data_IF_534535508607
#
_entry.id   IF_534535508607
#
_cell.length_a   1.000
_cell.length_b   1.000
_cell.length_c   1.000
_cell.angle_alpha   90.00
_cell.angle_beta   90.00
_cell.angle_gamma   90.00
#
_symmetry.space_group_name_H-M   'P 1'
#
loop_
_entity.id
_entity.type
_entity.pdbx_description
1 polymer ?
#
# COMPACT_ATOMS: atom_id res chain seq x y z
N UNK A 1 9.79 -12.30 20.52
CA UNK A 1 10.25 -10.84 20.21
C UNK A 1 9.05 -10.82 18.60
N UNK A 2 8.23 -9.79 18.86
CA UNK A 2 7.43 -9.44 17.66
C UNK A 2 8.40 -9.34 16.73
N UNK A 3 8.00 -9.41 14.89
CA UNK A 3 8.48 -9.00 13.78
C UNK A 3 8.47 -7.20 14.35
N UNK A 4 9.42 -6.47 13.78
CA UNK A 4 9.41 -4.68 14.18
C UNK A 4 9.80 -4.49 12.64
N UNK A 5 9.29 -3.62 12.02
CA UNK A 5 9.42 -2.40 10.73
C UNK A 5 10.21 -1.39 11.31
N UNK A 6 11.02 -0.16 10.95
CA UNK A 6 11.39 0.78 11.01
C UNK A 6 11.25 1.35 9.65
N UNK A 7 10.28 2.56 9.95
CA UNK A 7 10.21 3.36 8.93
C UNK A 7 11.49 4.67 8.88
N UNK A 8 12.23 4.13 7.81
CA UNK A 8 13.03 5.86 7.62
C UNK A 8 12.37 6.84 6.73
N UNK A 9 13.21 7.34 5.95
CA UNK A 9 13.07 8.25 4.73
C UNK A 9 12.79 7.54 3.81
N UNK A 10 13.84 6.78 3.58
CA UNK A 10 13.53 5.76 2.26
C UNK A 10 11.96 4.61 2.29
N UNK A 11 11.70 4.21 1.04
CA UNK A 11 11.18 3.58 0.93
C UNK A 11 10.62 2.38 1.55
N UNK A 12 9.53 1.78 2.10
CA UNK A 12 9.24 0.61 2.86
C UNK A 12 9.39 -0.92 1.62
N UNK A 13 9.47 -2.13 2.17
CA UNK A 13 9.91 -2.70 1.18
C UNK A 13 8.25 -3.36 0.91
N UNK A 14 7.87 -4.55 0.03
CA UNK A 14 6.66 -5.17 -0.14
C UNK A 14 6.84 -6.31 1.40
N UNK A 15 7.79 -6.92 1.46
CA UNK A 15 7.91 -7.64 2.91
C UNK A 15 7.44 -7.02 3.76
N UNK A 16 7.81 -5.48 4.21
CA UNK A 16 7.36 -4.49 5.50
C UNK A 16 5.98 -4.42 5.40
N UNK A 17 5.31 -3.99 4.17
CA UNK A 17 4.13 -3.78 3.88
C UNK A 17 2.96 -5.07 4.44
N UNK A 18 3.31 -6.17 4.00
CA UNK A 18 2.72 -7.59 4.78
C UNK A 18 3.55 -7.59 5.70
N UNK A 19 4.30 -7.29 6.35
CA UNK A 19 4.68 -7.28 7.50
C UNK A 19 3.58 -7.15 9.17
N UNK A 20 3.26 -5.34 8.13
CA UNK A 20 2.34 -4.39 9.04
C UNK A 20 1.14 -5.44 9.43
N UNK A 21 1.02 -5.25 7.75
CA UNK A 21 -0.59 -5.55 7.61
C UNK A 21 -0.79 -6.73 7.88
N UNK A 22 -0.58 -7.87 7.66
CA UNK A 22 -0.95 -9.24 8.05
C UNK A 22 -0.67 -10.21 9.22
N UNK A 23 0.93 -9.77 9.39
CA UNK A 23 1.50 -10.06 10.44
C UNK A 23 1.71 -9.73 11.80
N UNK A 24 0.82 -8.59 12.12
CA UNK A 24 0.88 -7.26 13.32
C UNK A 24 2.31 -7.17 13.88
N UNK A 25 3.13 -6.85 12.58
CA UNK A 25 4.61 -6.19 13.28
C UNK A 25 4.57 -4.97 13.33
N UNK A 26 4.97 -4.41 14.76
CA UNK A 26 5.48 -3.40 15.39
C UNK A 26 6.05 -2.64 14.69
N UNK A 27 5.92 -0.91 15.05
CA UNK A 27 6.38 0.17 13.45
C UNK A 27 6.56 0.95 14.50
N UNK A 28 8.04 1.42 13.74
CA UNK A 28 8.55 2.42 14.92
C UNK A 28 9.04 3.36 13.93
N UNK A 29 9.35 4.62 13.94
CA UNK A 29 10.34 5.50 13.20
C UNK A 29 11.73 5.65 13.11
N UNK A 30 12.60 5.63 12.37
CA UNK A 30 13.71 6.18 12.44
C UNK A 30 14.43 7.49 12.68
N UNK A 31 15.38 7.80 13.62
CA UNK A 31 16.01 9.01 14.30
C UNK A 31 16.08 9.88 12.74
N UNK A 32 16.69 9.42 11.57
CA UNK A 32 16.49 10.34 10.17
C UNK A 32 15.06 10.39 9.96
N UNK A 33 14.30 9.71 9.85
CA UNK A 33 13.15 10.12 9.77
C UNK A 33 12.18 11.07 10.59
N UNK A 34 12.69 10.67 11.53
CA UNK A 34 12.04 12.14 13.15
C UNK A 34 12.90 13.38 12.68
N UNK A 35 14.21 13.52 11.95
CA UNK A 35 14.68 14.74 11.84
C UNK A 35 14.32 15.51 10.67
N UNK A 36 13.84 14.53 9.34
CA UNK A 36 13.30 14.86 8.10
C UNK A 36 11.97 15.81 8.64
N UNK A 37 10.94 15.07 9.17
CA UNK A 37 10.12 15.44 9.87
C UNK A 37 9.78 16.76 10.47
N UNK A 38 10.95 17.22 11.74
CA UNK A 38 11.37 18.18 12.45
C UNK A 38 11.70 19.26 11.02
N UNK A 39 12.83 18.92 9.86
CA UNK A 39 13.10 20.37 9.32
C UNK A 39 12.01 20.48 8.16
N UNK A 40 11.20 19.89 7.85
CA UNK A 40 10.17 19.69 7.13
C UNK A 40 9.04 20.60 7.86
N UNK A 41 8.75 20.54 9.16
CA UNK A 41 7.34 21.44 9.87
C UNK A 41 8.47 22.51 10.16
N UNK A 42 9.35 23.04 10.06
CA UNK A 42 10.20 23.95 10.48
C UNK A 42 9.65 24.91 8.91
N UNK A 43 10.20 24.54 7.94
CA UNK A 43 9.52 25.42 6.86
C UNK A 43 7.93 25.88 6.93
N UNK A 44 6.83 24.54 7.13
CA UNK A 44 5.95 25.13 6.92
C UNK A 44 5.03 26.10 8.18
N UNK A 45 5.73 25.98 9.14
CA UNK A 45 5.60 26.54 10.62
C UNK A 45 5.78 28.22 9.85
N UNK A 46 7.46 28.66 9.63
CA UNK A 46 7.73 29.99 8.58
C UNK A 46 6.85 30.78 7.77
N UNK A 47 6.39 29.46 6.80
CA UNK A 47 5.34 29.92 5.88
C UNK A 47 4.14 30.09 6.42
N UNK A 48 3.37 29.27 7.37
CA UNK A 48 2.55 29.64 8.20
C UNK A 48 2.56 31.06 8.89
N UNK A 49 3.84 31.23 9.43
CA UNK A 49 3.58 32.73 10.14
C UNK A 49 4.12 34.18 9.15
N UNK A 50 4.49 33.82 7.99
CA UNK A 50 4.70 34.80 6.97
C UNK A 50 3.44 35.16 6.16
N UNK A 51 3.39 36.74 6.15
CA UNK A 51 2.49 37.52 5.76
C UNK A 51 1.79 37.36 4.04
N UNK A 52 2.85 36.31 3.43
CA UNK A 52 2.15 36.07 2.03
C UNK A 52 1.65 34.26 1.79
N UNK A 53 0.40 34.36 1.71
CA UNK A 53 -0.46 33.34 1.92
C UNK A 53 0.30 32.22 0.59
N UNK A 54 0.01 30.60 1.58
CA UNK A 54 0.80 29.59 1.04
C UNK A 54 -0.49 28.76 0.87
N UNK A 55 -0.62 28.00 -0.70
CA UNK A 55 -1.35 26.56 -0.51
C UNK A 55 -1.72 25.88 0.30
N UNK A 56 -2.59 25.78 0.78
CA UNK A 56 -2.73 24.49 1.89
C UNK A 56 -1.94 24.55 3.32
N UNK A 57 -1.74 25.80 3.59
CA UNK A 57 -0.99 26.34 5.14
C UNK A 57 -1.56 27.70 5.73
N UNK A 58 -2.03 28.42 5.07
CA UNK A 58 -2.96 29.96 5.23
C UNK A 58 -3.81 30.50 4.35
N UNK A 59 -4.01 29.11 3.14
CA UNK A 59 -5.39 29.27 2.59
C UNK A 59 -6.72 28.38 2.45
N UNK A 60 -7.45 28.35 2.06
CA UNK A 60 -8.33 27.10 2.07
C UNK A 60 -8.29 26.10 1.07
N UNK A 61 -8.56 25.20 0.37
CA UNK A 61 -8.85 24.13 -0.13
C UNK A 61 -9.90 23.68 -1.30
N UNK A 62 -8.68 23.47 -2.36
CA UNK A 62 -9.87 23.28 -3.47
C UNK A 62 -10.51 24.44 -4.19
N UNK A 63 -11.30 24.56 -4.41
CA UNK A 63 -12.53 25.54 -5.11
C UNK A 63 -12.57 27.37 -4.08
N UNK A 64 -11.92 27.02 -2.62
CA UNK A 64 -11.51 28.06 -1.76
C UNK A 64 -9.93 28.21 -1.51
N UNK A 65 -8.69 27.86 -2.42
CA UNK A 65 -7.57 27.91 -2.67
C UNK A 65 -7.37 29.37 -2.52
N UNK A 66 -7.75 30.44 -2.94
CA UNK A 66 -7.86 31.85 -2.88
C UNK A 66 -8.09 32.53 -1.69
N UNK A 67 -8.97 31.83 -0.68
CA UNK A 67 -9.22 32.48 0.63
C UNK A 67 -8.27 32.58 1.13
N UNK A 68 -7.60 33.69 1.95
CA UNK A 68 -6.99 33.50 2.88
C UNK A 68 -7.75 33.22 4.73
N UNK A 69 -7.06 32.67 5.43
CA UNK A 69 -7.56 31.72 6.94
C UNK A 69 -6.81 32.39 7.58
N UNK A 70 -7.63 33.20 8.72
CA UNK A 70 -6.65 33.70 9.90
C UNK A 70 -6.01 32.86 11.20
N UNK A 71 -4.86 33.06 11.90
CA UNK A 71 -4.60 31.98 12.04
C UNK A 71 -5.30 31.45 13.57
N UNK A 72 -6.06 31.51 13.76
CA UNK A 72 -7.27 30.88 15.08
C UNK A 72 -8.40 30.09 14.29
N UNK A 73 -8.29 30.50 13.20
CA UNK A 73 -9.46 29.24 12.43
C UNK A 73 -7.98 28.18 11.50
N UNK A 74 -7.01 28.08 11.90
CA UNK A 74 -6.46 26.76 10.90
C UNK A 74 -6.36 26.06 11.53
N UNK A 75 -6.47 25.48 12.46
CA UNK A 75 -6.73 24.44 13.72
C UNK A 75 -7.82 23.89 13.03
N UNK A 76 -8.78 24.79 13.21
CA UNK A 76 -10.52 24.56 12.89
C UNK A 76 -10.64 24.11 11.42
N UNK A 77 -9.83 24.56 10.23
CA UNK A 77 -9.61 24.04 9.11
C UNK A 77 -9.45 22.93 9.11
N UNK A 78 -8.56 22.11 9.37
CA UNK A 78 -7.67 21.11 9.27
C UNK A 78 -8.83 20.52 9.65
N UNK A 79 -9.39 20.12 10.81
CA UNK A 79 -10.54 19.32 11.63
C UNK A 79 -11.49 19.08 10.78
N UNK A 80 -11.70 20.27 10.18
CA UNK A 80 -13.11 20.21 9.48
C UNK A 80 -12.70 19.97 7.89
N UNK A 81 -11.51 20.05 7.52
CA UNK A 81 -11.09 18.99 6.53
C UNK A 81 -11.35 17.74 6.30
N UNK A 82 -11.03 17.21 7.31
CA UNK A 82 -10.68 15.46 7.85
C UNK A 82 -12.24 15.21 7.84
N UNK A 83 -13.04 15.59 8.98
CA UNK A 83 -14.58 15.35 8.89
C UNK A 83 -15.51 15.26 7.45
N UNK A 84 -14.82 16.63 6.58
CA UNK A 84 -16.12 16.82 5.84
C UNK A 84 -15.45 15.65 4.63
N UNK A 85 -14.02 15.39 4.83
CA UNK A 85 -13.50 14.07 3.99
C UNK A 85 -14.21 12.64 4.27
N UNK A 86 -13.96 12.44 5.96
CA UNK A 86 -14.64 11.16 6.26
C UNK A 86 -16.21 10.78 5.38
N UNK A 87 -16.56 11.06 4.08
CA UNK A 87 -17.65 10.56 4.11
C UNK A 87 -18.41 8.90 3.13
N UNK A 88 -17.08 8.09 3.61
CA UNK A 88 -16.96 6.93 3.27
C UNK A 88 -18.59 5.88 3.18
N UNK A 89 -18.58 5.16 2.39
CA UNK A 89 -20.15 4.50 2.83
C UNK A 89 -20.19 2.92 2.00
N UNK A 90 -20.87 1.73 2.35
CA UNK A 90 -20.62 0.12 2.18
C UNK A 90 -20.13 -0.27 3.33
N UNK A 91 -19.52 -1.55 3.11
CA UNK A 91 -19.31 -2.51 3.79
C UNK A 91 -17.81 -2.18 4.43
N UNK A 92 -17.24 -2.85 5.20
CA UNK A 92 -15.85 -1.86 5.95
C UNK A 92 -14.82 -2.72 5.27
N UNK A 93 -14.13 -2.05 4.52
CA UNK A 93 -12.30 -2.75 4.42
C UNK A 93 -12.47 -3.63 5.31
N UNK A 94 -11.04 -4.28 3.96
CA UNK A 94 -10.59 -5.35 5.59
C UNK A 94 -9.27 -4.91 6.26
N UNK A 95 -9.18 -5.12 7.66
CA UNK A 95 -8.29 -4.67 8.44
C UNK A 95 -6.73 -4.65 7.76
N UNK A 96 -6.69 -5.40 7.10
CA UNK A 96 -4.79 -5.77 6.70
C UNK A 96 -4.81 -4.65 5.51
N UNK A 97 -5.93 -3.78 4.92
CA UNK A 97 -5.90 -3.02 3.55
C UNK A 97 -5.53 -1.34 3.98
N UNK A 98 -6.29 -1.77 5.43
CA UNK A 98 -6.65 -0.04 6.45
C UNK A 98 -4.78 -0.07 6.90
N UNK A 99 -4.20 -0.67 7.36
CA UNK A 99 -3.06 -1.29 8.30
C UNK A 99 -2.19 -0.92 7.02
N UNK A 100 -2.10 -1.71 5.66
CA UNK A 100 -1.07 -1.05 4.51
C UNK A 100 -0.92 0.29 4.45
N UNK A 101 -2.70 0.68 4.40
CA UNK A 101 -2.65 2.38 3.94
C UNK A 101 -2.28 3.31 5.20
N UNK A 102 -2.00 2.75 6.06
CA UNK A 102 -1.53 3.78 7.70
C UNK A 102 -0.46 3.65 7.64
N UNK A 103 0.18 1.90 6.84
CA UNK A 103 1.88 2.09 7.32
C UNK A 103 2.16 3.26 5.60
N UNK A 104 1.67 2.83 4.52
CA UNK A 104 2.49 3.95 3.46
C UNK A 104 2.38 5.65 3.86
N UNK A 105 1.07 5.72 3.90
CA UNK A 105 0.77 7.23 4.67
C UNK A 105 2.13 7.76 5.76
N UNK A 106 1.93 7.19 6.62
CA UNK A 106 3.35 6.80 7.53
C UNK A 106 4.84 7.15 6.83
N UNK A 107 4.78 6.29 5.74
CA UNK A 107 6.05 6.24 5.04
C UNK A 107 6.30 7.76 4.13
N UNK A 108 5.50 7.73 3.85
CA UNK A 108 5.43 9.13 2.99
C UNK A 108 5.38 10.41 3.68
N UNK A 109 4.83 10.30 4.81
CA UNK A 109 5.16 11.67 6.20
C UNK A 109 6.53 11.47 6.49
N UNK A 110 7.35 10.40 7.04
CA UNK A 110 8.57 9.99 7.15
C UNK A 110 9.71 10.61 6.26
N UNK A 111 9.34 10.94 4.84
CA UNK A 111 10.29 11.43 3.91
C UNK A 111 11.01 12.80 4.07
N UNK A 112 10.13 13.48 5.19
CA UNK A 112 10.24 15.01 5.13
C UNK A 112 9.53 15.98 4.21
N UNK A 113 9.05 15.42 3.39
CA UNK A 113 8.28 15.98 2.19
C UNK A 113 6.93 16.66 2.78
N UNK A 114 5.92 16.66 3.67
CA UNK A 114 4.84 17.04 3.62
C UNK A 114 4.78 17.85 4.73
N UNK A 115 5.69 18.28 5.76
CA UNK A 115 5.40 18.95 6.96
C UNK A 115 4.23 18.52 7.77
N UNK A 116 4.55 17.41 8.17
CA UNK A 116 3.41 17.02 9.37
C UNK A 116 4.24 17.48 10.85
N UNK A 117 3.40 17.47 12.18
CA UNK A 117 4.42 17.21 13.49
C UNK A 117 5.29 15.62 13.38
N UNK A 118 5.69 15.62 14.32
CA UNK A 118 6.48 14.54 14.24
C UNK A 118 5.31 13.73 15.49
N UNK A 119 4.71 14.35 16.77
CA UNK A 119 3.69 13.48 17.28
C UNK A 119 2.59 12.81 16.70
N UNK A 120 2.39 13.42 15.43
CA UNK A 120 1.42 13.07 14.27
C UNK A 120 1.72 11.72 13.60
N UNK A 121 2.84 11.82 13.76
CA UNK A 121 3.72 10.33 12.84
C UNK A 121 3.89 9.31 13.73
N UNK A 122 4.34 9.82 15.05
CA UNK A 122 4.82 9.13 15.66
C UNK A 122 3.26 7.85 16.57
N UNK A 123 1.91 9.25 16.66
CA UNK A 123 0.78 8.92 17.20
C UNK A 123 0.29 7.43 16.24
N UNK A 124 0.46 7.94 14.82
CA UNK A 124 0.19 6.87 13.36
C UNK A 124 0.96 5.00 13.64
N UNK A 125 2.52 5.62 14.13
CA UNK A 125 3.29 4.24 14.06
C UNK A 125 2.40 4.03 15.46
N UNK A 126 2.09 4.22 16.42
CA UNK A 126 1.71 4.05 17.77
C UNK A 126 0.43 2.84 17.34
N UNK A 127 -0.55 3.47 16.95
CA UNK A 127 -1.77 2.69 16.08
C UNK A 127 -1.61 1.57 15.67
N UNK A 128 -0.61 1.36 14.57
CA UNK A 128 -0.34 0.56 14.07
C UNK A 128 0.46 -0.60 15.27
N UNK A 129 1.10 -0.51 15.74
CA UNK A 129 1.73 -1.41 16.72
C UNK A 129 0.54 -1.99 18.01
N UNK A 130 0.18 -0.80 18.47
CA UNK A 130 -1.45 -1.10 19.23
C UNK A 130 -2.22 -2.34 18.64
N UNK A 131 -1.93 -1.91 17.43
CA UNK A 131 -3.25 -3.14 16.64
C UNK A 131 -4.33 -2.35 16.76
N UNK A 132 -4.87 -0.72 16.85
CA UNK A 132 -5.99 -0.21 16.57
C UNK A 132 -6.08 0.29 15.19
N UNK A 133 -7.22 -0.35 14.59
CA UNK A 133 -7.55 -0.01 12.92
C UNK A 133 -8.46 0.62 12.81
N UNK A 134 -8.45 1.91 12.06
CA UNK A 134 -9.58 2.59 11.54
C UNK A 134 -10.67 2.42 10.80
N UNK A 135 -12.00 2.25 11.36
CA UNK A 135 -12.57 2.14 10.33
C UNK A 135 -13.36 2.36 9.01
N UNK A 136 -12.85 1.99 8.06
CA UNK A 136 -12.82 2.68 6.53
C UNK A 136 -13.64 1.73 5.73
N UNK A 137 -14.84 2.46 4.76
CA UNK A 137 -16.03 2.27 4.15
C UNK A 137 -15.29 2.13 2.56
N UNK A 138 -16.28 0.79 1.87
CA UNK A 138 -15.32 0.52 0.29
C UNK A 138 -15.51 1.67 -0.19
N UNK A 139 -16.80 2.22 -0.62
CA UNK A 139 -17.12 3.43 -1.08
C UNK A 139 -16.78 4.92 -0.95
N UNK A 140 -16.15 5.97 -1.82
CA UNK A 140 -15.83 7.04 -1.26
C UNK A 140 -15.15 7.96 -2.10
N UNK A 141 -13.89 7.49 -2.06
CA UNK A 141 -12.89 7.92 -2.82
C UNK A 141 -12.88 7.79 -4.66
N UNK A 142 -12.32 8.76 -4.99
CA UNK A 142 -12.08 8.48 -6.56
C UNK A 142 -11.33 7.80 -7.66
N UNK A 143 -10.02 7.80 -6.62
CA UNK A 143 -8.64 6.90 -7.34
C UNK A 143 -7.87 7.82 -8.23
N UNK A 144 -8.56 9.25 -8.20
CA UNK A 144 -8.05 9.97 -9.22
C UNK A 144 -7.15 11.27 -8.58
N UNK A 145 -7.68 11.75 -6.83
CA UNK A 145 -7.17 13.13 -6.58
C UNK A 145 -6.79 12.40 -5.16
N UNK A 146 -6.30 10.93 -4.89
CA UNK A 146 -5.83 10.19 -4.03
C UNK A 146 -7.18 9.63 -2.92
N UNK A 147 -6.86 8.75 -1.92
CA UNK A 147 -7.47 8.13 -1.09
C UNK A 147 -8.06 9.12 0.00
N UNK A 148 -8.64 10.26 -0.31
CA UNK A 148 -9.46 11.04 0.32
C UNK A 148 -10.16 10.72 1.72
N UNK A 149 -10.90 10.18 1.18
CA UNK A 149 -12.02 9.40 2.02
C UNK A 149 -11.57 7.90 3.18
N UNK A 150 -10.76 7.13 2.77
CA UNK A 150 -9.83 6.23 3.59
C UNK A 150 -9.18 7.00 4.26
N UNK A 151 -8.43 7.94 3.78
CA UNK A 151 -7.53 8.35 4.50
C UNK A 151 -7.57 9.93 5.91
N UNK A 152 -9.09 10.27 5.69
CA UNK A 152 -9.87 10.97 6.53
C UNK A 152 -10.30 10.32 7.62
N UNK A 153 -10.82 8.90 7.48
CA UNK A 153 -11.17 7.79 8.27
C UNK A 153 -10.17 7.85 9.37
N UNK A 154 -8.77 7.45 8.75
CA UNK A 154 -7.74 7.12 9.48
C UNK A 154 -7.11 8.32 10.12
N UNK A 155 -7.37 9.68 9.72
CA UNK A 155 -7.19 11.22 10.53
C UNK A 155 -8.32 11.02 11.59
N UNK A 156 -8.91 11.02 11.45
CA UNK A 156 -10.27 11.02 12.56
C UNK A 156 -9.80 10.30 13.80
N UNK A 157 -8.83 9.28 13.17
CA UNK A 157 -8.76 8.46 14.41
C UNK A 157 -7.57 8.59 15.39
N UNK A 158 -6.42 9.18 14.49
CA UNK A 158 -5.82 10.13 14.82
C UNK A 158 -6.00 11.56 16.15
N UNK A 159 -7.01 12.23 15.72
CA UNK A 159 -7.43 13.42 16.65
C UNK A 159 -8.59 12.61 17.44
N UNK A 160 -8.71 10.95 17.68
CA UNK A 160 -9.83 10.53 18.75
C UNK A 160 -11.33 10.79 18.40
N UNK A 161 -11.38 10.53 17.06
CA UNK A 161 -12.56 10.84 16.62
C UNK A 161 -13.06 9.94 15.41
N UNK A 162 -14.47 9.23 15.15
CA UNK A 162 -14.75 8.23 14.01
C UNK A 162 -14.26 6.79 15.21
N UNK A 163 -14.57 5.48 14.14
CA UNK A 163 -14.65 4.32 14.93
C UNK A 163 -13.29 3.47 14.75
N UNK A 164 -12.90 2.57 15.28
CA UNK A 164 -11.98 1.20 14.91
C UNK A 164 -12.28 0.57 15.68
N UNK A 165 -11.48 -0.47 15.18
CA UNK A 165 -11.53 -1.79 15.71
C UNK A 165 -10.21 -2.07 16.64
N UNK A 166 -9.80 -2.80 17.86
CA UNK A 166 -9.01 -2.78 18.69
C UNK A 166 -8.24 -4.13 17.92
N UNK A 167 -7.19 -4.83 18.80
CA UNK A 167 -6.39 -5.25 18.76
C UNK A 167 -6.72 -6.78 18.33
N UNK A 168 -8.07 -7.35 19.13
CA UNK A 168 -9.02 -7.84 19.10
C UNK A 168 -9.96 -8.09 18.16
N UNK A 169 -10.29 -6.96 17.51
CA UNK A 169 -11.36 -6.93 16.37
C UNK A 169 -12.53 -6.30 16.87
N UNK A 170 -12.20 -6.29 18.20
CA UNK A 170 -13.29 -5.19 18.86
C UNK A 170 -14.10 -3.73 18.39
N UNK A 171 -15.08 -3.56 18.19
CA UNK A 171 -15.69 -2.20 17.10
C UNK A 171 -15.45 -0.99 18.92
N UNK A 172 -14.99 -0.12 18.79
CA UNK A 172 -15.32 0.93 19.66
C UNK A 172 -14.88 2.11 19.43
N UNK A 173 -15.02 3.70 20.15
CA UNK A 173 -14.47 4.96 19.47
C UNK A 173 -13.17 5.11 19.59
N UNK A 174 -12.67 5.82 18.40
CA UNK A 174 -11.35 5.84 18.34
C UNK A 174 -10.50 6.67 19.78
N UNK A 175 -11.07 7.14 20.45
CA UNK A 175 -10.81 7.99 21.60
C UNK A 175 -10.59 7.12 22.94
N UNK A 176 -11.64 6.39 22.78
CA UNK A 176 -11.48 5.26 23.84
C UNK A 176 -10.38 4.17 23.44
N UNK A 177 -10.03 3.73 22.43
CA UNK A 177 -9.09 3.01 22.08
C UNK A 177 -7.58 3.56 22.46
N UNK A 178 -7.61 5.00 21.98
CA UNK A 178 -6.18 5.83 22.43
C UNK A 178 -6.05 5.48 23.55
N UNK A 179 -7.18 6.20 24.85
CA UNK A 179 -7.07 5.88 26.37
C UNK A 179 -6.45 4.51 26.45
N UNK A 180 -7.34 3.51 26.21
CA UNK A 180 -6.84 1.81 26.63
C UNK A 180 -5.75 1.68 26.11
N UNK A 181 -4.70 2.64 24.98
CA UNK A 181 -3.75 2.28 24.94
C UNK A 181 -2.56 3.39 25.11
N UNK A 182 -3.25 4.01 26.52
CA UNK A 182 -1.96 5.12 26.71
C UNK A 182 -1.61 6.21 26.13
N UNK A 183 -2.06 6.24 25.03
CA UNK A 183 -1.78 7.23 23.83
C UNK A 183 -3.10 8.38 24.02
N UNK A 184 -2.49 9.56 23.34
CA UNK A 184 -3.17 10.96 23.62
C UNK A 184 -3.58 11.17 21.78
N UNK A 185 -5.09 11.63 21.62
CA UNK A 185 -4.90 12.04 20.81
C UNK A 185 -4.50 13.51 20.05
N UNK A 186 -3.77 13.61 18.61
CA UNK A 186 -3.13 14.89 18.08
C UNK A 186 -4.40 15.93 17.85
N UNK A 187 -3.80 17.15 18.05
CA UNK A 187 -4.63 18.23 17.66
C UNK A 187 -3.71 18.57 15.97
N UNK A 188 -4.76 18.75 15.25
CA UNK A 188 -4.18 19.69 13.76
C UNK A 188 -3.53 20.64 13.65
N UNK A 189 -2.35 21.04 13.10
CA UNK A 189 -2.10 22.19 12.63
C UNK A 189 -2.37 22.52 11.44
N UNK A 190 -1.32 23.88 10.94
CA UNK A 190 -1.57 24.33 9.36
C UNK A 190 -1.00 23.58 8.42
N UNK A 191 -1.78 22.44 7.21
CA UNK A 191 -1.04 21.70 6.52
C UNK A 191 -1.70 20.06 6.96
N UNK A 192 -1.84 20.06 8.45
CA UNK A 192 -1.75 18.52 8.72
C UNK A 192 -2.85 17.84 8.41
N UNK A 193 -4.08 18.44 8.60
CA UNK A 193 -5.19 17.41 8.24
C UNK A 193 -5.17 17.33 6.39
N UNK A 194 -4.40 18.10 5.70
CA UNK A 194 -4.04 17.44 4.05
C UNK A 194 -2.91 16.81 4.09
N UNK A 195 -2.33 17.19 4.76
CA UNK A 195 -0.92 15.98 4.82
C UNK A 195 -1.05 14.30 4.85
N UNK A 196 -2.19 14.43 5.66
CA UNK A 196 -3.30 13.51 6.51
C UNK A 196 -3.90 12.38 5.43
N UNK A 197 -4.67 12.89 4.59
CA UNK A 197 -5.81 12.50 3.74
C UNK A 197 -5.23 12.85 2.17
N UNK A 198 -3.89 13.51 1.78
CA UNK A 198 -3.54 13.62 0.56
C UNK A 198 -2.46 12.43 -0.16
N UNK A 199 -3.20 11.24 -0.67
CA UNK A 199 -2.00 10.52 -1.29
C UNK A 199 -2.86 9.18 -1.91
N UNK A 200 -2.15 8.39 -2.10
CA UNK A 200 -2.69 7.15 -2.69
C UNK A 200 -2.71 6.03 -2.09
N UNK A 201 -2.54 5.83 -0.66
CA UNK A 201 -1.60 4.82 -0.70
C UNK A 201 -2.57 3.62 0.20
N UNK A 202 -3.91 3.93 -0.19
CA UNK A 202 -5.04 2.60 0.07
C UNK A 202 -4.81 1.86 -1.24
N UNK A 203 -4.66 2.11 -2.45
CA UNK A 203 -4.82 1.35 -3.39
C UNK A 203 -3.45 1.32 -3.76
N UNK A 204 -2.59 1.65 -3.45
CA UNK A 204 -0.71 1.03 -3.36
C UNK A 204 -0.87 -0.10 -2.02
N UNK A 205 -1.45 0.07 -1.23
CA UNK A 205 -1.91 -1.24 -0.28
C UNK A 205 -2.27 -1.74 -0.36
N UNK A 206 -3.48 -2.06 -1.32
CA UNK A 206 -4.33 -2.85 -1.94
C UNK A 206 -3.29 -3.83 -3.34
N UNK A 207 -2.48 -2.88 -3.94
CA UNK A 207 -1.66 -3.59 -5.26
C UNK A 207 -0.59 -4.88 -4.49
N UNK A 208 -0.36 -3.92 -3.53
CA UNK A 208 1.08 -4.93 -2.93
C UNK A 208 0.24 -6.24 -2.29
N UNK A 209 -0.77 -6.20 -1.73
CA UNK A 209 -1.32 -7.51 -0.97
C UNK A 209 -2.14 -8.20 -1.69
N UNK A 210 -2.37 -7.77 -2.93
CA UNK A 210 -2.99 -8.68 -4.34
C UNK A 210 -1.72 -9.01 -4.81
N UNK A 211 -0.26 -8.17 -5.50
CA UNK A 211 0.64 -9.27 -6.14
C UNK A 211 1.22 -10.46 -5.14
N UNK A 212 1.21 -10.04 -3.80
CA UNK A 212 1.91 -11.21 -2.84
C UNK A 212 0.61 -12.38 -2.74
N UNK A 213 -0.60 -12.12 -2.94
CA UNK A 213 -1.44 -13.46 -3.44
C UNK A 213 -1.48 -13.84 -4.56
N UNK A 214 -1.09 -13.35 -5.58
CA UNK A 214 -1.02 -13.46 -7.19
C UNK A 214 0.03 -14.26 -6.78
N UNK A 215 1.28 -13.88 -6.66
CA UNK A 215 2.53 -14.53 -6.88
C UNK A 215 2.37 -15.86 -5.72
N UNK A 216 1.52 -16.00 -4.91
CA UNK A 216 0.78 -17.66 -4.25
C UNK A 216 0.44 -18.16 -5.11
N UNK A 217 -0.94 -17.72 -5.82
CA UNK A 217 -1.81 -17.94 -6.41
C UNK A 217 -1.22 -18.19 -7.90
N UNK A 218 -0.28 -18.16 -8.85
CA UNK A 218 0.83 -18.47 -9.54
C UNK A 218 1.75 -19.82 -9.69
N UNK A 219 2.04 -19.89 -8.53
CA UNK A 219 2.91 -20.96 -8.02
C UNK A 219 1.43 -22.22 -7.66
N UNK A 220 0.52 -21.96 -7.49
CA UNK A 220 -0.33 -22.80 -7.01
C UNK A 220 -1.31 -23.39 -8.21
N UNK A 221 -1.07 -22.53 -9.30
CA UNK A 221 -1.74 -22.92 -10.33
C UNK A 221 -0.68 -23.98 -11.18
N UNK A 222 0.31 -23.59 -11.06
CA UNK A 222 1.30 -24.09 -11.75
C UNK A 222 1.17 -26.29 -11.37
N UNK A 223 1.57 -26.16 -9.72
CA UNK A 223 1.02 -27.10 -9.07
C UNK A 223 -0.11 -28.12 -9.73
N UNK A 224 -0.94 -27.42 -9.52
CA UNK A 224 -2.48 -27.97 -9.95
C UNK A 224 -2.39 -28.09 -11.62
N UNK A 225 -1.32 -27.65 -12.58
CA UNK A 225 -1.31 -27.65 -14.09
C UNK A 225 -0.67 -29.34 -14.18
N UNK A 226 0.37 -29.57 -13.24
CA UNK A 226 0.81 -30.33 -13.74
C UNK A 226 0.45 -32.13 -12.73
N UNK A 227 -0.07 -31.71 -11.43
CA UNK A 227 -1.05 -32.54 -11.26
C UNK A 227 -2.28 -33.01 -12.38
N UNK A 228 -2.56 -31.96 -13.26
CA UNK A 228 -3.56 -31.94 -14.21
C UNK A 228 -2.90 -33.00 -15.00
N UNK A 229 -1.98 -32.58 -16.16
CA UNK A 229 -1.11 -33.44 -16.89
C UNK A 229 -1.22 -34.68 -16.58
N UNK A 230 -0.23 -35.35 -15.25
CA UNK A 230 -0.19 -36.52 -15.14
C UNK A 230 -1.79 -37.49 -15.19
N UNK A 231 -2.99 -36.75 -14.17
CA UNK A 231 -4.30 -37.14 -14.14
C UNK A 231 -4.65 -37.41 -15.61
N UNK A 232 -4.36 -36.45 -16.47
CA UNK A 232 -4.99 -36.52 -17.92
C UNK A 232 -4.23 -37.66 -18.80
N UNK A 233 -3.21 -38.14 -18.17
CA UNK A 233 -2.38 -38.73 -19.23
C UNK A 233 -1.14 -37.85 -19.91
N UNK A 234 -0.86 -36.41 -19.87
CA UNK A 234 -0.51 -35.50 -20.48
C UNK A 234 0.99 -35.60 -20.84
N UNK A 235 1.76 -34.83 -22.02
CA UNK A 235 3.16 -35.11 -22.25
C UNK A 235 4.01 -34.21 -21.01
N UNK A 236 5.01 -34.09 -21.01
CA UNK A 236 6.01 -33.00 -20.11
C UNK A 236 6.95 -32.18 -21.72
N UNK A 237 7.16 -33.04 -22.71
CA UNK A 237 7.55 -32.80 -23.66
C UNK A 237 8.10 -30.97 -24.32
N UNK A 238 6.75 -30.53 -23.62
CA UNK A 238 6.07 -28.99 -24.30
C UNK A 238 6.65 -28.35 -23.11
N UNK A 239 7.17 -28.20 -22.40
CA UNK A 239 8.22 -28.25 -20.88
C UNK A 239 9.11 -27.99 -21.21
N UNK A 240 10.18 -28.55 -22.13
CA UNK A 240 11.43 -28.25 -22.27
C UNK A 240 12.25 -26.98 -22.39
N UNK A 241 13.34 -26.77 -21.92
CA UNK A 241 13.62 -25.28 -21.78
C UNK A 241 13.70 -24.55 -23.22
N UNK A 242 14.34 -25.99 -24.17
CA UNK A 242 15.11 -25.53 -25.24
C UNK A 242 13.71 -24.82 -26.21
N UNK A 243 13.21 -25.60 -26.34
CA UNK A 243 11.63 -24.86 -26.43
C UNK A 243 10.78 -23.52 -26.19
N UNK A 244 10.93 -23.38 -24.90
CA UNK A 244 10.81 -22.01 -24.06
C UNK A 244 11.54 -21.25 -24.71
N UNK A 245 12.77 -21.37 -24.85
CA UNK A 245 13.96 -20.34 -25.22
C UNK A 245 13.63 -20.10 -26.27
N UNK A 246 12.93 -20.66 -27.60
CA UNK A 246 12.34 -20.05 -28.67
C UNK A 246 11.60 -18.81 -28.93
N UNK A 247 11.13 -18.48 -27.51
CA UNK A 247 9.75 -17.91 -27.12
C UNK A 247 10.07 -17.20 -25.89
N UNK A 248 11.00 -16.13 -25.98
CA UNK A 248 11.61 -15.98 -24.45
C UNK A 248 11.16 -14.77 -23.81
N UNK A 249 10.08 -15.31 -23.06
CA UNK A 249 8.70 -14.71 -22.18
C UNK A 249 9.15 -15.16 -21.25
N UNK A 250 9.75 -14.33 -19.91
CA UNK A 250 10.40 -14.90 -18.36
C UNK A 250 9.46 -15.73 -17.93
N UNK A 251 7.82 -14.98 -17.53
CA UNK A 251 7.37 -15.63 -17.21
C UNK A 251 6.73 -17.18 -17.77
N UNK A 252 6.69 -17.64 -18.93
CA UNK A 252 6.67 -18.13 -19.91
C UNK A 252 7.68 -19.55 -19.16
N UNK A 253 8.79 -19.21 -19.97
CA UNK A 253 9.79 -19.95 -18.99
C UNK A 253 10.11 -20.27 -17.58
N UNK A 254 9.82 -19.08 -16.60
CA UNK A 254 9.39 -19.89 -15.47
C UNK A 254 8.25 -20.69 -14.70
N UNK A 255 7.08 -20.61 -15.60
CA UNK A 255 6.54 -21.71 -15.19
C UNK A 255 6.45 -22.96 -16.20
N UNK A 256 6.90 -23.02 -17.26
CA UNK A 256 7.41 -24.72 -17.61
C UNK A 256 8.44 -24.86 -16.79
N UNK A 257 9.22 -24.31 -16.28
CA UNK A 257 10.50 -24.99 -15.32
C UNK A 257 10.07 -25.60 -14.50
N UNK A 258 8.67 -25.20 -13.57
CA UNK A 258 8.08 -25.26 -12.27
C UNK A 258 7.44 -26.67 -12.93
N UNK A 259 6.65 -26.69 -14.42
CA UNK A 259 6.14 -27.82 -14.31
C UNK A 259 6.95 -29.02 -14.70
N UNK A 260 8.13 -28.83 -15.34
CA UNK A 260 9.20 -29.61 -15.70
C UNK A 260 9.77 -30.41 -14.36
N UNK A 261 9.81 -29.35 -13.79
CA UNK A 261 10.41 -29.94 -12.32
C UNK A 261 9.61 -30.74 -11.33
N UNK A 262 8.44 -30.19 -11.74
CA UNK A 262 7.55 -31.18 -10.28
C UNK A 262 7.05 -32.70 -11.34
N UNK A 263 6.95 -32.56 -13.11
CA UNK A 263 6.49 -33.68 -13.72
C UNK A 263 8.00 -34.78 -13.84
N UNK A 264 8.86 -34.32 -13.33
CA UNK A 264 9.96 -35.06 -13.39
C UNK A 264 10.22 -36.43 -12.79
N UNK A 265 10.80 -37.71 -12.97
CA UNK A 265 10.23 -38.86 -12.66
C UNK A 265 8.78 -39.43 -12.41
N UNK A 266 8.29 -38.27 -12.65
CA UNK A 266 6.71 -38.93 -12.86
C UNK A 266 6.62 -40.45 -13.88
N UNK A 267 6.15 -41.37 -12.54
CA UNK A 267 5.21 -42.79 -13.38
C UNK A 267 4.41 -42.67 -14.28
N UNK A 268 3.43 -42.08 -13.67
CA UNK A 268 1.98 -41.99 -15.14
C UNK A 268 2.62 -40.69 -16.40
N UNK A 269 3.47 -40.05 -16.21
CA UNK A 269 3.71 -39.43 -17.15
C UNK A 269 4.84 -40.31 -18.28
N UNK A 270 5.40 -41.33 -17.61
CA UNK A 270 6.22 -42.41 -18.51
C UNK A 270 5.63 -43.51 -18.68
N UNK A 271 4.27 -43.87 -18.20
CA UNK A 271 3.34 -45.08 -18.78
C UNK A 271 2.65 -44.90 -19.86
N UNK A 272 3.00 -43.81 -20.42
CA UNK A 272 2.41 -43.51 -22.05
C UNK A 272 3.49 -42.61 -22.81
N UNK A 273 4.67 -42.67 -22.70
CA UNK A 273 5.86 -41.62 -23.07
C UNK A 273 6.06 -42.99 -24.66
N UNK A 274 5.50 -44.36 -24.71
CA UNK A 274 6.01 -45.18 -25.23
C UNK A 274 5.72 -45.19 -27.08
N UNK A 275 5.85 -46.31 -27.90
CA UNK A 275 5.02 -45.82 -29.13
C UNK A 275 3.81 -46.46 -29.49
N UNK A 276 3.02 -46.80 -28.09
CA UNK A 276 1.63 -47.05 -28.08
C UNK A 276 0.92 -46.01 -28.12
N UNK A 277 1.42 -44.40 -27.13
CA UNK A 277 0.82 -43.39 -26.88
C UNK A 277 0.38 -43.02 -28.25
N UNK A 278 -1.09 -42.97 -28.83
CA UNK A 278 -1.80 -42.25 -29.90
C UNK A 278 -1.57 -40.74 -30.00
N UNK A 279 -1.26 -40.38 -28.62
CA UNK A 279 -1.03 -38.86 -28.26
C UNK A 279 -0.20 -38.16 -29.04
N UNK A 280 -0.65 -37.10 -30.54
CA UNK A 280 0.54 -36.17 -30.67
C UNK A 280 0.12 -35.10 -30.01
N UNK A 281 -0.57 -34.36 -29.47
CA UNK A 281 -0.38 -33.31 -28.21
C UNK A 281 -1.28 -33.36 -27.66
N UNK A 282 -1.11 -32.94 -26.06
CA UNK A 282 -2.38 -32.56 -25.87
C UNK A 282 -3.31 -31.09 -25.83
N UNK A 283 -4.52 -31.28 -25.52
CA UNK A 283 -5.27 -30.11 -25.62
C UNK A 283 -4.67 -28.96 -24.64
N UNK A 284 -5.39 -27.52 -25.42
CA UNK A 284 -4.69 -26.18 -25.05
C UNK A 284 -4.33 -26.02 -23.60
N UNK A 285 -5.25 -26.53 -22.69
CA UNK A 285 -5.37 -26.29 -21.43
C UNK A 285 -4.41 -26.82 -20.69
N UNK A 286 -3.72 -28.35 -20.95
CA UNK A 286 -2.12 -28.88 -20.75
C UNK A 286 -1.00 -28.41 -21.18
N UNK A 287 -1.17 -28.21 -22.67
CA UNK A 287 0.20 -27.95 -23.66
C UNK A 287 0.34 -26.57 -23.45
N UNK A 288 -0.64 -25.80 -23.19
CA UNK A 288 -0.60 -24.24 -23.35
C UNK A 288 -0.14 -23.23 -21.69
N UNK A 289 -0.13 -24.13 -20.86
CA UNK A 289 -0.31 -23.95 -19.29
C UNK A 289 0.65 -22.65 -18.69
N UNK A 290 2.28 -23.04 -19.83
CA UNK A 290 3.36 -22.35 -19.48
C UNK A 290 2.90 -20.90 -19.67
N UNK A 291 2.21 -20.52 -21.24
CA UNK A 291 2.08 -19.84 -21.96
C UNK A 291 0.84 -18.49 -21.12
N UNK A 292 -0.09 -19.35 -20.42
CA UNK A 292 -0.99 -18.81 -19.87
C UNK A 292 -0.63 -18.37 -18.68
N UNK A 293 0.17 -18.97 -17.50
CA UNK A 293 0.56 -18.68 -16.36
C UNK A 293 1.50 -17.86 -16.61
N UNK A 294 2.57 -17.97 -17.48
CA UNK A 294 3.71 -17.03 -17.82
C UNK A 294 2.96 -15.64 -18.38
N UNK A 295 2.31 -15.29 -18.94
CA UNK A 295 1.60 -14.19 -19.56
C UNK A 295 0.98 -13.20 -17.66
N UNK A 296 0.39 -13.97 -17.31
CA UNK A 296 -0.31 -13.75 -15.95
C UNK A 296 0.90 -13.43 -14.84
N UNK A 297 2.14 -14.26 -14.86
CA UNK A 297 3.27 -13.73 -14.11
C UNK A 297 4.02 -12.47 -14.55
N UNK A 298 4.41 -12.76 -16.22
CA UNK A 298 5.12 -10.91 -16.52
C UNK A 298 3.86 -9.53 -16.77
N UNK A 299 2.52 -10.02 -16.20
CA UNK A 299 1.97 -9.31 -15.54
C UNK A 299 1.95 -8.68 -14.55
N UNK A 300 1.57 -9.40 -13.44
CA UNK A 300 2.58 -9.24 -11.71
C UNK A 300 3.77 -8.42 -11.61
N UNK A 301 4.83 -8.99 -12.43
CA UNK A 301 6.43 -8.74 -11.72
C UNK A 301 6.15 -6.66 -12.71
N UNK A 302 5.09 -6.65 -14.30
CA UNK A 302 4.84 -5.15 -14.48
C UNK A 302 3.92 -4.12 -13.39
N UNK A 303 2.86 -5.07 -12.53
CA UNK A 303 2.47 -4.17 -11.37
C UNK A 303 3.15 -4.40 -10.17
N UNK A 304 4.40 -5.06 -10.31
CA UNK A 304 5.11 -4.76 -9.22
C UNK A 304 6.18 -4.03 -9.61
N UNK A 305 6.12 -4.13 -10.34
CA UNK A 305 7.27 -2.06 -11.04
C UNK A 305 6.76 -0.99 -10.80
N UNK A 306 5.47 -1.04 -11.07
CA UNK A 306 4.61 0.28 -10.94
C UNK A 306 4.74 0.77 -9.27
N UNK A 307 4.27 -0.61 -8.84
CA UNK A 307 4.14 -0.40 -7.07
C UNK A 307 5.67 0.05 -6.09
N UNK A 308 6.99 -0.55 -6.88
CA UNK A 308 7.90 -0.15 -6.86
C UNK A 308 8.07 1.50 -7.01
N UNK A 309 7.84 1.77 -7.70
CA UNK A 309 8.24 3.18 -8.06
C UNK A 309 7.27 3.97 -6.71
N UNK A 310 5.91 3.54 -6.86
CA UNK A 310 5.08 4.50 -6.17
C UNK A 310 5.62 4.38 -4.59
N UNK A 311 5.78 3.16 -4.17
CA UNK A 311 6.74 3.28 -3.16
C UNK A 311 8.05 4.10 -2.57
N UNK A 312 8.64 4.62 -3.26
CA UNK A 312 9.55 5.40 -3.94
C UNK A 312 9.40 6.94 -3.71
N UNK A 313 8.00 7.47 -4.26
CA UNK A 313 7.53 8.04 -4.15
C UNK A 313 7.04 9.04 -3.17
N UNK A 314 7.20 10.35 -2.68
CA UNK A 314 6.15 11.05 -2.18
C UNK A 314 5.27 12.11 -2.69
N UNK A 315 3.94 11.34 -2.36
CA UNK A 315 2.58 11.58 -2.97
C UNK A 315 1.78 12.57 -1.87
N UNK A 316 2.03 13.73 -1.93
CA UNK A 316 1.48 14.56 -1.60
C UNK A 316 1.63 15.72 -1.94
N UNK A 317 0.25 16.85 -1.62
CA UNK A 317 0.72 18.18 -2.67
C UNK A 317 0.14 19.60 -1.55
N UNK A 318 0.41 20.36 -1.18
CA UNK A 318 1.86 20.90 -1.90
C UNK A 318 2.92 19.95 -0.62
N UNK A 319 4.38 20.18 -1.61
CA UNK A 319 5.42 19.20 -0.99
C UNK A 319 6.55 20.60 -0.74
N UNK A 320 7.51 20.24 0.69
CA UNK A 320 8.70 21.01 0.94
C UNK A 320 9.93 20.35 -0.29
N UNK A 321 10.32 21.04 -1.02
CA UNK A 321 11.28 20.73 -1.94
C UNK A 321 12.64 20.54 -0.59
N UNK A 322 13.24 19.99 -1.45
CA UNK A 322 14.43 19.51 -0.98
C UNK A 322 15.71 20.82 -0.19
N UNK A 323 15.91 21.58 -1.90
CA UNK A 323 17.05 22.12 -2.29
C UNK A 323 16.89 23.36 -1.27
N UNK A 324 15.66 24.13 -1.03
CA UNK A 324 15.73 25.70 -0.40
C UNK A 324 14.35 26.03 0.91
N UNK A 325 13.44 24.66 1.07
CA UNK A 325 12.69 25.26 1.84
C UNK A 325 11.35 25.61 1.08
N UNK A 326 11.41 25.70 0.40
CA UNK A 326 10.13 25.93 -0.81
C UNK A 326 9.09 24.79 -0.75
N UNK A 327 7.59 25.05 -0.88
CA UNK A 327 6.81 24.62 -0.70
C UNK A 327 6.31 24.48 -2.09
N UNK A 328 5.79 23.61 -2.93
CA UNK A 328 5.55 23.68 -4.82
C UNK A 328 4.29 23.01 -4.83
N UNK A 329 3.19 23.56 -5.07
CA UNK A 329 1.78 22.49 -5.56
C UNK A 329 2.28 21.74 -6.59
N UNK A 330 1.95 20.21 -6.84
CA UNK A 330 2.16 19.62 -7.42
C UNK A 330 0.63 18.79 -7.77
N UNK A 331 0.42 17.41 -8.56
CA UNK A 331 0.21 16.78 -9.04
C UNK A 331 0.50 15.02 -8.63
N UNK A 332 0.98 14.88 -7.69
CA UNK A 332 1.58 13.64 -7.14
C UNK A 332 0.60 12.29 -6.93
N UNK A 333 -0.02 13.47 -6.25
CA UNK A 333 -1.50 12.72 -6.11
C UNK A 333 -2.21 11.86 -7.02
N UNK A 334 -2.18 11.43 -8.38
CA UNK A 334 -3.14 10.94 -9.17
C UNK A 334 -2.12 10.41 -9.82
#
# INVERSE_FOLDING_TARGET
>A
MGEQVWVGPGPVSFADVVAVARRGAAVSLADEALSAIDRARAVIDELAAGEKPTYGVSTGFGALATRHIPTELRAQLQRSLVRSHAAGSGPEVEREVVRALMLLRLSTLATGHTGVRRETAQLMAALLTHGITPVVREYGSLGCSGDLAPLAHCALALIGEGEVRDARGELMPAGDALRAAGLSPVELEAKEGLALINGTDGMLGMLILAIEDLRTLLRTADVAAAMSVEAQLGTDRVFAPELQALRPHPGQAGSAANLALMLRDSAVVASHRGPDCNRVQDAYSLRCSPQVHGAARDTVEYAATVAGRELASTIDNPVVLPDEGRVESNGNFH
#
